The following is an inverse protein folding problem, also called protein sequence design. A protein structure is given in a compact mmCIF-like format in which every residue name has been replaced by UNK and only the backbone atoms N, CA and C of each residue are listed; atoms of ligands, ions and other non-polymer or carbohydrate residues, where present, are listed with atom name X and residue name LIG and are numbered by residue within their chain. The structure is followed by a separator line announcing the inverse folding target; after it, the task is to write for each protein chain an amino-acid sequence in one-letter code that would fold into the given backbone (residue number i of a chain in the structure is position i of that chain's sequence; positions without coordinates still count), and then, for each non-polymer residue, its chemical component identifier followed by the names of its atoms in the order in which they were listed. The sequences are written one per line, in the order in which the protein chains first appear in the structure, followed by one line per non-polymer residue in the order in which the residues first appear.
data_IF_391353039743
#
_entry.id   IF_391353039743
#
_cell.length_a   1.000
_cell.length_b   1.000
_cell.length_c   1.000
_cell.angle_alpha   90.00
_cell.angle_beta   90.00
_cell.angle_gamma   90.00
#
_symmetry.space_group_name_H-M   'P 1'
#
loop_
_entity.id
_entity.type
_entity.pdbx_description
1 polymer ?
#
# COMPACT_ATOMS: atom_id res chain seq x y z
N UNK A 1 -40.64 15.60 -12.36
CA UNK A 1 -39.37 16.45 -12.80
C UNK A 1 -38.21 15.51 -12.32
N UNK A 2 -37.30 15.25 -13.54
CA UNK A 2 -36.11 15.09 -13.17
C UNK A 2 -36.16 13.34 -13.10
N UNK A 3 -36.10 12.63 -14.67
CA UNK A 3 -35.63 11.21 -15.19
C UNK A 3 -33.68 11.41 -15.29
N UNK A 4 -33.51 10.56 -14.73
CA UNK A 4 -31.64 10.13 -14.78
C UNK A 4 -31.85 8.79 -15.10
N UNK A 5 -31.16 9.01 -16.30
CA UNK A 5 -30.68 7.80 -17.50
C UNK A 5 -29.95 6.43 -16.76
N UNK A 6 -30.27 5.18 -16.13
CA UNK A 6 -29.25 3.98 -16.01
C UNK A 6 -29.31 3.35 -17.29
N UNK A 7 -27.85 3.36 -18.25
CA UNK A 7 -28.04 2.83 -19.48
C UNK A 7 -27.68 1.28 -18.96
N UNK A 8 -28.38 0.58 -19.75
CA UNK A 8 -28.64 -1.03 -19.66
C UNK A 8 -27.65 -1.35 -21.33
N UNK A 9 -26.35 -1.97 -20.63
CA UNK A 9 -25.52 -2.64 -21.93
C UNK A 9 -26.33 -3.31 -22.10
N UNK A 10 -27.29 -3.62 -23.08
CA UNK A 10 -27.68 -4.77 -23.79
C UNK A 10 -26.86 -4.74 -24.92
N UNK A 11 -25.99 -5.78 -24.34
CA UNK A 11 -25.29 -6.05 -26.30
C UNK A 11 -26.44 -6.78 -27.48
N UNK A 12 -27.18 -6.19 -27.65
CA UNK A 12 -27.71 -6.29 -28.78
C UNK A 12 -27.54 -7.19 -30.15
N UNK A 13 -27.31 -7.96 -30.64
CA UNK A 13 -26.78 -8.67 -31.53
C UNK A 13 -27.84 -8.60 -32.31
N UNK A 14 -27.77 -7.05 -33.14
CA UNK A 14 -28.26 -6.80 -34.33
C UNK A 14 -27.85 -7.77 -35.69
N UNK A 15 -28.75 -9.06 -36.05
CA UNK A 15 -28.97 -9.89 -37.09
C UNK A 15 -29.26 -8.99 -37.93
N UNK A 16 -29.15 -8.24 -38.66
CA UNK A 16 -29.82 -7.47 -39.96
C UNK A 16 -30.31 -8.67 -41.24
N UNK A 17 -31.29 -8.97 -40.81
CA UNK A 17 -32.09 -9.23 -41.94
C UNK A 17 -33.55 -8.65 -42.25
N UNK A 18 -33.07 -7.92 -43.22
CA UNK A 18 -34.14 -7.45 -44.05
C UNK A 18 -35.29 -8.00 -44.73
N UNK A 19 -36.75 -8.46 -44.76
CA UNK A 19 -37.68 -8.64 -45.23
C UNK A 19 -37.68 -8.29 -46.81
N UNK A 20 -37.14 -8.30 -47.93
CA UNK A 20 -37.55 -8.31 -48.89
C UNK A 20 -37.69 -9.85 -50.03
N UNK A 21 -39.14 -9.72 -49.97
CA UNK A 21 -39.73 -10.69 -50.78
C UNK A 21 -38.92 -10.83 -52.21
N UNK A 22 -38.08 -12.00 -52.32
CA UNK A 22 -38.02 -12.84 -54.08
C UNK A 22 -38.78 -14.25 -54.22
N UNK A 23 -39.96 -14.06 -55.42
CA UNK A 23 -40.12 -14.97 -55.77
C UNK A 23 -39.89 -16.40 -55.65
N UNK A 24 -41.48 -16.82 -55.57
CA UNK A 24 -40.94 -18.24 -55.97
C UNK A 24 -40.68 -18.70 -57.34
N UNK A 25 -39.53 -19.60 -57.17
CA UNK A 25 -38.99 -20.67 -58.63
C UNK A 25 -38.46 -21.85 -58.70
N UNK A 26 -38.93 -22.90 -58.61
CA UNK A 26 -38.61 -24.18 -58.92
C UNK A 26 -37.07 -24.72 -58.53
N UNK A 27 -37.58 -26.10 -58.36
CA UNK A 27 -36.87 -27.29 -57.79
C UNK A 27 -35.50 -27.16 -58.58
N UNK A 28 -34.47 -26.90 -58.63
CA UNK A 28 -33.21 -28.12 -58.89
C UNK A 28 -32.71 -28.53 -57.87
N UNK A 29 -33.11 -29.76 -57.50
CA UNK A 29 -32.04 -30.45 -56.58
C UNK A 29 -30.57 -30.76 -57.05
N UNK A 30 -29.82 -29.62 -56.23
CA UNK A 30 -28.26 -30.20 -56.66
C UNK A 30 -27.92 -30.65 -55.79
N UNK A 31 -27.39 -32.21 -56.04
CA UNK A 31 -26.78 -32.89 -55.03
C UNK A 31 -25.65 -32.71 -54.24
N UNK A 32 -26.01 -32.07 -53.42
CA UNK A 32 -24.90 -31.25 -52.01
C UNK A 32 -25.16 -30.06 -51.45
N UNK A 33 -26.33 -29.59 -51.37
CA UNK A 33 -26.74 -28.51 -50.47
C UNK A 33 -27.47 -29.54 -49.28
N UNK A 34 -26.76 -29.00 -48.02
CA UNK A 34 -27.39 -29.70 -47.03
C UNK A 34 -28.67 -28.34 -46.43
N UNK A 35 -30.04 -29.03 -46.33
CA UNK A 35 -30.87 -28.55 -46.15
C UNK A 35 -31.29 -27.64 -44.86
N UNK A 36 -31.61 -26.07 -45.47
CA UNK A 36 -31.86 -25.35 -43.99
C UNK A 36 -32.35 -26.11 -42.36
N UNK A 37 -33.22 -27.20 -42.79
CA UNK A 37 -34.34 -27.54 -41.98
C UNK A 37 -33.20 -29.09 -41.41
N UNK A 38 -32.15 -29.41 -42.17
CA UNK A 38 -31.35 -30.31 -41.47
C UNK A 38 -30.82 -29.57 -40.49
N UNK A 39 -29.54 -28.86 -40.95
CA UNK A 39 -29.01 -27.71 -40.34
C UNK A 39 -29.62 -27.52 -38.66
N UNK A 40 -30.88 -27.03 -38.96
CA UNK A 40 -32.13 -26.66 -37.71
C UNK A 40 -32.16 -27.94 -37.02
N UNK A 41 -32.06 -28.91 -37.32
CA UNK A 41 -32.61 -30.60 -36.63
C UNK A 41 -31.18 -30.61 -36.07
N UNK A 42 -30.19 -30.67 -36.24
CA UNK A 42 -28.86 -30.83 -35.78
C UNK A 42 -28.34 -29.84 -35.17
N UNK A 43 -28.39 -28.81 -35.07
CA UNK A 43 -28.67 -27.34 -34.33
C UNK A 43 -29.43 -28.18 -32.58
N UNK A 44 -30.69 -28.42 -32.83
CA UNK A 44 -31.42 -28.51 -32.07
C UNK A 44 -31.20 -29.62 -31.18
N UNK A 45 -30.46 -30.72 -31.74
CA UNK A 45 -30.36 -32.36 -31.10
C UNK A 45 -28.82 -31.84 -30.26
N UNK A 46 -27.59 -31.07 -31.08
CA UNK A 46 -26.58 -30.90 -30.21
C UNK A 46 -26.67 -29.75 -29.50
N UNK A 47 -27.85 -28.78 -29.17
CA UNK A 47 -28.14 -28.02 -28.08
C UNK A 47 -28.40 -28.58 -27.20
N UNK A 48 -29.64 -30.09 -27.27
CA UNK A 48 -30.43 -30.55 -26.11
C UNK A 48 -29.32 -31.68 -25.67
N UNK A 49 -28.46 -32.05 -25.86
CA UNK A 49 -27.29 -32.99 -25.85
C UNK A 49 -26.25 -32.16 -25.11
N UNK A 50 -25.92 -30.91 -25.56
CA UNK A 50 -25.20 -30.50 -24.71
C UNK A 50 -25.68 -29.55 -23.33
N UNK A 51 -26.70 -29.23 -23.11
CA UNK A 51 -27.65 -28.64 -21.97
C UNK A 51 -27.78 -29.78 -21.10
N UNK A 52 -28.19 -31.34 -21.67
CA UNK A 52 -28.22 -32.39 -20.49
C UNK A 52 -26.77 -32.50 -19.91
N UNK A 53 -25.66 -32.60 -20.93
CA UNK A 53 -24.26 -32.99 -20.47
C UNK A 53 -23.96 -32.15 -19.50
N UNK A 54 -24.44 -30.40 -19.68
CA UNK A 54 -23.57 -29.59 -19.14
C UNK A 54 -24.91 -29.60 -17.60
N UNK A 55 -26.12 -29.62 -17.64
CA UNK A 55 -27.06 -30.27 -16.47
C UNK A 55 -26.19 -31.20 -15.63
N UNK A 56 -25.90 -32.46 -15.98
CA UNK A 56 -25.46 -33.51 -15.18
C UNK A 56 -24.06 -33.41 -14.86
N UNK A 57 -23.32 -32.80 -15.56
CA UNK A 57 -21.53 -32.55 -15.23
C UNK A 57 -21.59 -31.04 -13.86
N UNK A 58 -22.47 -30.24 -14.03
CA UNK A 58 -22.20 -29.10 -13.41
C UNK A 58 -23.01 -29.63 -12.08
N UNK A 59 -24.09 -30.51 -12.42
CA UNK A 59 -24.99 -30.50 -11.15
C UNK A 59 -25.60 -29.71 -10.31
N UNK A 60 -26.07 -28.77 -11.43
CA UNK A 60 -27.30 -27.57 -10.98
C UNK A 60 -28.15 -27.75 -9.97
N UNK A 61 -28.83 -28.55 -9.99
CA UNK A 61 -29.66 -29.03 -9.30
C UNK A 61 -29.18 -29.55 -7.74
N UNK A 62 -28.26 -29.94 -7.92
CA UNK A 62 -27.70 -30.43 -6.21
C UNK A 62 -27.24 -29.10 -5.70
N UNK A 63 -26.67 -28.58 -6.32
CA UNK A 63 -26.22 -27.00 -6.11
C UNK A 63 -27.13 -26.02 -5.40
N UNK A 64 -28.24 -25.99 -6.26
CA UNK A 64 -29.22 -25.53 -5.87
C UNK A 64 -30.11 -25.77 -4.80
N UNK A 65 -30.31 -27.11 -4.45
CA UNK A 65 -30.66 -27.95 -3.58
C UNK A 65 -30.00 -27.66 -2.63
N UNK A 66 -28.34 -27.81 -2.21
CA UNK A 66 -27.91 -27.26 -1.35
C UNK A 66 -28.16 -25.60 -0.56
N UNK A 67 -28.51 -24.77 -1.31
CA UNK A 67 -28.42 -23.74 -0.33
C UNK A 67 -30.23 -23.39 -0.26
N UNK A 68 -31.03 -24.54 0.06
CA UNK A 68 -32.23 -24.05 0.47
C UNK A 68 -32.06 -24.51 1.47
N UNK A 69 -31.38 -25.23 2.44
CA UNK A 69 -31.20 -25.17 3.81
C UNK A 69 -30.35 -23.51 4.39
N UNK A 70 -30.16 -22.90 3.34
CA UNK A 70 -29.08 -21.86 3.63
C UNK A 70 -29.44 -20.80 4.74
N UNK A 71 -29.35 -20.21 5.72
CA UNK A 71 -30.24 -18.45 6.30
C UNK A 71 -29.93 -17.63 5.45
N UNK A 72 -30.73 -16.29 5.08
CA UNK A 72 -31.07 -15.99 4.71
C UNK A 72 -31.06 -14.53 5.08
N UNK A 73 -29.98 -14.06 5.54
CA UNK A 73 -29.38 -12.75 5.92
C UNK A 73 -30.03 -11.41 5.36
N UNK A 74 -31.36 -10.55 5.59
CA UNK A 74 -31.06 -9.44 4.78
C UNK A 74 -29.63 -8.07 5.54
N UNK A 75 -29.13 -7.89 4.44
CA UNK A 75 -27.96 -6.74 5.15
C UNK A 75 -28.61 -5.47 4.57
N UNK A 76 -28.91 -4.20 5.57
CA UNK A 76 -29.08 -3.06 4.75
C UNK A 76 -28.33 -2.23 4.41
N UNK A 77 -28.35 -1.72 3.07
CA UNK A 77 -26.82 -0.85 2.88
C UNK A 77 -26.72 0.27 3.71
N UNK A 78 -27.85 1.14 3.96
CA UNK A 78 -27.28 2.45 4.43
C UNK A 78 -27.12 2.27 5.67
N UNK A 79 -27.24 1.29 6.50
CA UNK A 79 -26.56 0.71 7.82
C UNK A 79 -25.33 0.47 7.47
N UNK A 80 -24.57 -0.36 6.72
CA UNK A 80 -23.67 -0.79 6.35
C UNK A 80 -22.65 0.06 6.09
N UNK A 81 -23.06 1.22 5.30
CA UNK A 81 -22.14 2.51 4.68
C UNK A 81 -22.38 3.19 5.93
N UNK A 82 -22.96 3.53 6.91
CA UNK A 82 -23.07 4.04 7.90
C UNK A 82 -21.97 3.40 9.38
N UNK A 83 -21.96 2.05 9.24
CA UNK A 83 -20.88 1.66 10.14
C UNK A 83 -20.02 1.40 9.39
N UNK A 84 -19.10 1.96 8.39
CA UNK A 84 -18.13 2.19 7.19
C UNK A 84 -17.51 3.21 8.09
N UNK A 85 -18.52 4.08 8.04
CA UNK A 85 -17.99 5.94 8.43
C UNK A 85 -17.84 5.59 10.18
N UNK A 86 -18.62 5.10 10.84
CA UNK A 86 -18.18 5.49 12.14
C UNK A 86 -16.60 4.53 12.35
N UNK A 87 -16.90 3.28 11.78
CA UNK A 87 -15.26 2.68 12.21
C UNK A 87 -13.95 3.68 11.60
N UNK A 88 -14.24 4.36 10.37
CA UNK A 88 -13.56 5.24 10.34
C UNK A 88 -13.23 6.73 10.70
N UNK A 89 -14.48 7.03 11.06
CA UNK A 89 -14.45 8.16 12.15
C UNK A 89 -13.56 7.95 13.58
N UNK A 90 -13.51 6.58 14.45
CA UNK A 90 -13.18 6.34 14.94
C UNK A 90 -11.68 5.85 14.92
N UNK A 91 -11.19 5.06 13.53
CA UNK A 91 -9.85 5.24 13.33
C UNK A 91 -9.23 6.41 12.81
N UNK A 92 -9.43 7.70 12.72
CA UNK A 92 -9.50 8.73 12.52
C UNK A 92 -9.02 9.59 13.51
N UNK A 93 -9.71 9.78 14.90
CA UNK A 93 -9.69 10.16 15.90
C UNK A 93 -8.67 9.40 16.35
N UNK A 94 -8.33 8.14 16.44
CA UNK A 94 -7.46 7.71 17.53
C UNK A 94 -5.98 8.55 16.53
N UNK A 95 -5.60 8.54 15.48
CA UNK A 95 -4.61 8.91 14.39
C UNK A 95 -4.45 10.58 14.86
N UNK A 96 -5.43 11.28 15.10
CA UNK A 96 -5.70 12.64 15.35
C UNK A 96 -4.76 12.67 16.84
N UNK A 97 -5.64 11.98 17.31
CA UNK A 97 -4.74 12.01 18.87
C UNK A 97 -3.25 11.47 18.97
N UNK A 98 -2.90 10.91 18.14
CA UNK A 98 -1.56 10.68 18.35
C UNK A 98 -0.96 11.71 17.69
N UNK A 99 -1.17 12.11 16.76
CA UNK A 99 -0.31 13.47 16.55
C UNK A 99 -0.52 14.45 17.27
N UNK A 100 -1.59 14.65 17.96
CA UNK A 100 -1.78 15.86 18.87
C UNK A 100 -0.75 15.47 20.24
N UNK A 101 -0.51 14.14 20.43
CA UNK A 101 0.77 14.14 21.61
C UNK A 101 1.68 13.92 21.42
N UNK A 102 1.99 13.95 19.87
CA UNK A 102 3.22 14.01 19.25
C UNK A 102 3.53 15.83 19.23
N UNK A 103 2.87 16.68 19.05
CA UNK A 103 2.77 18.20 18.44
C UNK A 103 2.88 18.86 19.77
N UNK A 104 2.36 18.33 20.60
CA UNK A 104 2.28 18.68 22.47
C UNK A 104 3.87 18.36 23.19
N UNK A 105 4.08 16.74 22.74
CA UNK A 105 5.44 16.80 23.37
C UNK A 105 6.68 17.39 22.32
N UNK A 106 6.59 17.73 21.08
CA UNK A 106 7.74 18.58 20.45
C UNK A 106 7.48 19.90 20.89
N UNK A 107 6.42 20.60 21.44
CA UNK A 107 6.45 22.34 21.69
C UNK A 107 7.39 21.98 23.08
N UNK A 108 6.38 20.99 24.18
CA UNK A 108 6.87 21.55 25.06
C UNK A 108 8.67 20.90 25.45
N UNK A 109 9.16 19.81 24.46
CA UNK A 109 10.80 19.52 24.50
C UNK A 109 11.54 20.79 23.76
N UNK A 110 10.83 21.13 22.99
CA UNK A 110 11.54 22.43 22.12
C UNK A 110 11.56 23.52 22.79
N UNK A 111 11.08 24.00 24.03
CA UNK A 111 11.30 25.14 24.78
C UNK A 111 11.39 24.56 25.62
N UNK A 112 11.78 23.65 26.65
CA UNK A 112 12.42 23.18 27.77
C UNK A 112 13.65 22.85 27.60
N UNK A 113 14.13 22.52 26.41
CA UNK A 113 15.53 21.90 26.19
C UNK A 113 16.15 23.57 25.46
N UNK A 114 15.46 24.06 25.02
CA UNK A 114 16.16 25.18 24.03
C UNK A 114 17.27 25.83 24.98
N UNK A 115 17.56 25.73 26.01
CA UNK A 115 18.97 26.06 26.66
C UNK A 115 19.64 25.30 26.77
N UNK A 116 19.71 23.71 26.66
CA UNK A 116 20.05 22.75 26.95
C UNK A 116 21.39 23.04 25.86
N UNK A 117 22.77 22.42 26.45
CA UNK A 117 23.59 22.47 25.61
C UNK A 117 24.15 20.93 24.86
N UNK A 118 24.31 20.61 23.49
CA UNK A 118 24.18 19.46 23.15
C UNK A 118 25.54 18.83 23.49
N UNK A 119 25.60 17.81 24.17
CA UNK A 119 26.68 16.88 24.71
C UNK A 119 27.99 16.69 23.35
N UNK A 120 29.10 17.07 23.83
CA UNK A 120 30.71 16.83 22.75
C UNK A 120 30.10 15.10 22.31
N UNK A 121 30.00 14.13 22.82
CA UNK A 121 29.71 12.91 22.26
C UNK A 121 28.38 12.74 21.93
N UNK A 122 27.84 13.59 21.93
CA UNK A 122 26.32 13.21 21.53
C UNK A 122 26.09 12.32 19.84
N UNK A 123 25.57 11.14 20.11
CA UNK A 123 24.64 10.42 18.77
C UNK A 123 23.63 10.22 18.82
N UNK A 124 23.71 10.39 17.42
CA UNK A 124 22.03 9.98 17.08
C UNK A 124 21.89 8.75 15.92
N UNK A 125 20.72 8.28 15.45
CA UNK A 125 20.51 7.23 14.54
C UNK A 125 20.29 7.86 13.50
N UNK A 126 21.42 7.92 12.46
CA UNK A 126 21.27 8.70 10.72
C UNK A 126 20.68 7.87 10.13
N UNK A 127 19.73 8.00 9.71
CA UNK A 127 19.27 6.98 8.38
C UNK A 127 20.00 6.75 6.96
N UNK A 128 21.04 7.51 6.90
CA UNK A 128 22.00 7.40 5.82
C UNK A 128 22.78 6.17 6.11
N UNK A 129 23.16 6.16 7.61
CA UNK A 129 24.69 5.54 8.06
C UNK A 129 24.07 4.58 8.72
N UNK A 130 22.93 3.81 8.77
CA UNK A 130 22.45 2.87 9.42
C UNK A 130 23.16 1.57 8.87
N UNK A 131 23.63 0.91 9.51
CA UNK A 131 24.14 -0.85 9.06
C UNK A 131 23.07 -1.52 8.09
N UNK A 132 23.17 -1.87 6.86
CA UNK A 132 22.33 -2.46 6.17
C UNK A 132 22.48 -4.20 6.50
N UNK A 133 20.90 -4.50 7.08
CA UNK A 133 21.13 -6.13 7.40
C UNK A 133 21.54 -6.76 6.07
N UNK A 134 22.97 -7.11 5.76
CA UNK A 134 23.56 -8.46 5.18
C UNK A 134 22.98 -8.45 4.12
N UNK A 135 23.56 -8.02 2.68
CA UNK A 135 24.34 -8.95 1.44
C UNK A 135 25.27 -9.25 1.93
N UNK A 136 25.87 -10.76 1.96
CA UNK A 136 27.32 -10.86 1.77
C UNK A 136 27.38 -10.21 0.23
N UNK A 137 28.80 -10.17 0.17
CA UNK A 137 29.37 -9.49 -0.91
C UNK A 137 29.25 -8.27 -0.99
N UNK A 138 29.63 -7.25 -0.28
CA UNK A 138 31.08 -6.64 -1.31
C UNK A 138 31.94 -6.39 -0.53
N UNK A 139 33.03 -7.55 -0.89
CA UNK A 139 34.43 -7.87 -0.96
C UNK A 139 34.97 -6.53 -1.67
N UNK A 140 35.14 -5.32 -1.80
CA UNK A 140 35.70 -4.18 -2.08
C UNK A 140 37.34 -4.70 -2.12
N UNK A 141 37.72 -5.03 -3.30
CA UNK A 141 39.17 -5.89 -3.33
C UNK A 141 39.79 -4.38 -3.58
N UNK A 142 39.41 -3.09 -3.32
CA UNK A 142 39.49 -1.67 -3.74
C UNK A 142 40.73 -1.52 -2.67
N UNK A 143 41.92 -1.24 -2.49
CA UNK A 143 42.09 -0.57 -1.40
C UNK A 143 41.78 0.71 -1.16
N UNK A 144 41.07 1.27 -0.07
CA UNK A 144 40.62 2.51 0.15
C UNK A 144 41.91 3.33 0.50
N UNK A 145 41.89 4.80 -0.53
CA UNK A 145 43.16 5.55 -0.62
C UNK A 145 43.22 5.80 1.14
N UNK A 146 43.90 5.89 1.59
CA UNK A 146 44.55 6.35 2.71
C UNK A 146 44.77 8.01 2.97
N UNK A 147 43.51 8.66 2.40
CA UNK A 147 43.24 9.92 2.92
C UNK A 147 43.92 10.40 4.16
N UNK A 148 44.89 10.89 3.89
CA UNK A 148 45.52 11.46 5.37
C UNK A 148 44.91 12.77 5.26
N UNK A 149 44.08 13.31 6.12
CA UNK A 149 43.19 14.65 6.40
C UNK A 149 43.27 14.96 7.36
N UNK A 150 44.29 15.86 7.89
CA UNK A 150 45.00 16.66 8.82
C UNK A 150 43.69 17.82 9.24
N UNK A 151 42.64 18.04 8.47
CA UNK A 151 41.42 18.52 8.79
C UNK A 151 39.91 18.38 8.83
N UNK A 152 40.02 16.78 9.47
CA UNK A 152 38.68 16.62 9.62
C UNK A 152 38.45 17.09 10.85
N UNK A 153 37.11 17.54 10.94
CA UNK A 153 36.27 17.88 11.89
C UNK A 153 35.61 16.10 12.95
N UNK A 154 36.28 16.28 13.54
CA UNK A 154 36.35 14.96 14.43
C UNK A 154 35.05 15.27 15.04
N UNK A 155 34.10 14.25 14.55
CA UNK A 155 32.30 13.78 14.62
C UNK A 155 32.21 12.71 15.29
N UNK A 156 31.58 12.73 16.67
CA UNK A 156 31.44 11.60 17.43
C UNK A 156 30.64 10.88 15.95
N UNK A 157 30.79 9.31 15.84
CA UNK A 157 30.20 8.44 15.43
C UNK A 157 28.77 8.00 15.02
N UNK A 158 27.90 7.91 14.71
CA UNK A 158 26.57 7.87 14.39
C UNK A 158 26.28 6.53 14.68
N UNK A 159 25.13 6.23 15.97
CA UNK A 159 24.39 5.25 16.16
C UNK A 159 24.41 3.90 15.35
N UNK A 160 25.51 2.89 15.60
CA UNK A 160 24.74 1.56 14.48
C UNK A 160 23.45 0.79 15.20
N UNK A 161 23.01 0.32 14.59
CA UNK A 161 21.46 -0.73 14.70
C UNK A 161 21.10 -1.39 13.76
N UNK A 162 20.79 -2.85 14.47
CA UNK A 162 20.31 -3.93 13.76
C UNK A 162 18.62 -3.45 13.19
N UNK A 163 18.98 -3.61 12.28
CA UNK A 163 17.45 -3.73 11.75
C UNK A 163 16.54 -4.69 11.20
N UNK A 164 15.29 -5.24 11.06
CA UNK A 164 14.51 -6.05 11.03
C UNK A 164 13.44 -6.36 10.22
N UNK A 165 13.29 -7.01 9.13
CA UNK A 165 12.15 -7.02 8.44
C UNK A 165 10.85 -7.20 9.35
N UNK A 166 9.67 -6.06 8.63
CA UNK A 166 8.68 -5.76 9.54
C UNK A 166 7.52 -6.15 8.52
N UNK A 167 6.30 -7.26 8.76
CA UNK A 167 5.33 -7.19 7.41
C UNK A 167 4.23 -6.06 7.86
N UNK A 168 4.17 -5.46 8.93
CA UNK A 168 3.40 -4.36 9.19
C UNK A 168 3.68 -3.40 8.14
N UNK A 169 4.93 -2.87 8.15
CA UNK A 169 5.67 -1.78 7.26
C UNK A 169 5.98 -2.59 6.23
N UNK A 170 5.39 -3.48 5.06
CA UNK A 170 5.69 -3.85 3.70
C UNK A 170 6.78 -4.94 3.59
N UNK A 171 7.33 -5.33 5.02
CA UNK A 171 8.52 -5.98 4.70
C UNK A 171 10.37 -5.14 4.76
N UNK A 172 10.05 -4.13 5.38
CA UNK A 172 10.86 -3.24 5.01
C UNK A 172 11.61 -3.01 5.95
N UNK A 173 13.29 -3.34 5.95
CA UNK A 173 13.91 -3.73 7.82
C UNK A 173 13.57 -2.51 7.94
N UNK A 174 13.47 -2.56 9.67
CA UNK A 174 12.68 -1.41 10.49
C UNK A 174 13.43 -2.02 12.05
N UNK A 175 13.46 -0.77 12.65
CA UNK A 175 13.98 -1.03 14.24
C UNK A 175 12.58 -0.34 14.96
N UNK A 176 11.72 -0.74 15.86
CA UNK A 176 10.62 -0.62 16.64
C UNK A 176 11.37 0.36 18.28
N UNK A 177 12.33 -0.06 18.46
CA UNK A 177 12.65 0.79 19.64
C UNK A 177 13.67 2.05 19.30
N UNK A 178 13.83 2.64 18.32
CA UNK A 178 13.95 4.12 18.53
C UNK A 178 13.79 4.26 17.14
N UNK A 179 14.30 6.09 16.92
CA UNK A 179 13.53 6.45 15.69
C UNK A 179 15.20 7.03 15.05
N UNK A 180 14.97 6.79 13.89
CA UNK A 180 16.06 7.55 12.90
C UNK A 180 15.63 8.77 12.40
N UNK A 181 16.85 9.77 12.49
CA UNK A 181 16.95 11.06 11.35
C UNK A 181 17.66 11.21 9.80
N UNK A 182 16.49 11.50 9.32
CA UNK A 182 17.08 11.85 7.99
C UNK A 182 17.51 13.62 7.89
N UNK A 183 18.38 13.91 7.52
CA UNK A 183 18.77 15.07 7.11
C UNK A 183 19.56 15.19 5.45
N UNK A 184 19.06 15.96 4.91
CA UNK A 184 19.16 16.08 3.51
C UNK A 184 20.60 16.75 2.88
N UNK A 185 21.24 16.41 2.02
CA UNK A 185 22.34 16.47 1.14
C UNK A 185 22.80 17.91 1.48
N UNK A 186 21.89 18.80 1.50
CA UNK A 186 22.20 20.32 1.29
C UNK A 186 22.18 20.95 2.63
N UNK A 187 22.11 20.45 4.06
CA UNK A 187 21.80 20.59 4.95
C UNK A 187 23.10 20.12 6.16
N UNK A 188 23.72 20.60 6.87
CA UNK A 188 24.81 19.83 7.38
C UNK A 188 24.18 19.54 8.55
N UNK A 189 24.49 18.26 9.26
CA UNK A 189 23.48 18.04 10.36
C UNK A 189 24.61 18.02 11.46
N UNK A 190 25.66 18.50 11.99
CA UNK A 190 26.50 19.23 12.73
C UNK A 190 26.18 20.75 12.98
N UNK A 191 25.67 21.22 11.77
CA UNK A 191 25.19 22.81 12.63
C UNK A 191 24.24 23.46 13.63
N UNK A 192 24.84 23.85 14.43
CA UNK A 192 24.58 24.22 15.81
C UNK A 192 22.65 24.10 16.26
N UNK A 193 22.12 25.21 15.35
CA UNK A 193 20.82 24.83 15.24
C UNK A 193 20.26 23.00 14.68
N UNK A 194 20.58 22.46 14.06
CA UNK A 194 20.35 21.11 13.41
C UNK A 194 20.59 20.20 14.24
N UNK A 195 21.66 19.98 15.23
CA UNK A 195 22.40 19.06 16.20
C UNK A 195 21.11 19.29 17.65
N UNK A 196 21.34 20.38 18.03
CA UNK A 196 20.14 20.66 18.78
C UNK A 196 18.62 20.41 18.44
N UNK A 197 18.36 20.36 17.43
CA UNK A 197 16.90 20.08 17.11
C UNK A 197 17.07 18.27 17.09
N UNK A 198 18.04 18.09 16.68
CA UNK A 198 18.41 16.40 17.09
C UNK A 198 18.37 16.62 18.05
N UNK A 199 19.22 16.78 18.95
CA UNK A 199 19.23 16.21 20.63
C UNK A 199 18.10 16.58 21.31
N UNK A 200 17.64 17.54 21.05
CA UNK A 200 16.30 17.56 21.79
C UNK A 200 14.91 16.59 21.82
N UNK A 201 14.88 16.66 20.19
CA UNK A 201 14.10 15.69 19.51
C UNK A 201 13.95 13.96 19.82
N UNK A 202 15.17 13.52 20.37
CA UNK A 202 15.29 12.50 20.62
C UNK A 202 14.47 12.25 21.93
N UNK A 203 14.01 12.54 22.46
CA UNK A 203 12.49 12.97 24.00
C UNK A 203 11.16 12.27 22.78
N UNK A 204 10.96 12.65 21.78
CA UNK A 204 9.77 11.82 21.11
C UNK A 204 9.88 10.52 20.82
N UNK A 205 11.10 9.73 20.94
CA UNK A 205 10.70 8.51 20.76
C UNK A 205 9.95 7.82 21.89
N UNK A 206 9.59 8.40 22.67
CA UNK A 206 8.75 7.61 24.34
C UNK A 206 7.55 7.72 23.51
N UNK A 207 7.01 8.75 22.68
CA UNK A 207 5.49 8.97 22.00
C UNK A 207 5.59 8.53 21.20
N UNK A 208 6.60 8.05 20.07
CA UNK A 208 6.13 7.24 18.90
C UNK A 208 6.21 5.73 19.33
N UNK A 209 6.55 5.18 20.21
CA UNK A 209 6.78 3.91 21.03
C UNK A 209 5.16 3.81 21.30
N UNK A 210 4.69 4.85 22.67
CA UNK A 210 3.88 4.28 23.01
C UNK A 210 2.37 4.59 22.15
N UNK A 211 2.58 5.04 21.24
CA UNK A 211 1.15 5.84 19.86
C UNK A 211 1.41 4.39 19.42
N UNK A 212 2.59 3.70 18.92
CA UNK A 212 2.04 2.84 18.30
C UNK A 212 1.82 1.44 18.91
N UNK A 213 2.04 1.39 20.26
CA UNK A 213 1.83 0.09 21.32
C UNK A 213 0.52 0.56 21.46
N UNK A 214 -0.29 1.93 21.41
CA UNK A 214 -1.62 1.92 21.83
C UNK A 214 -2.20 1.42 20.55
N UNK A 215 -1.87 1.56 19.14
CA UNK A 215 -2.48 2.00 18.08
C UNK A 215 -1.58 0.55 17.21
N UNK A 216 -1.74 -0.31 17.19
CA UNK A 216 -0.83 -1.26 16.02
C UNK A 216 -0.88 -1.10 14.94
N UNK A 217 -1.73 -0.21 14.16
CA UNK A 217 -2.65 0.01 12.65
C UNK A 217 -1.71 1.28 12.38
N UNK A 218 -1.25 1.86 13.41
CA UNK A 218 -0.18 3.04 12.70
C UNK A 218 0.57 2.56 11.91
N UNK A 219 1.36 3.25 10.91
CA UNK A 219 2.27 2.93 10.00
C UNK A 219 3.80 4.03 10.42
N UNK A 220 3.99 5.15 9.54
CA UNK A 220 5.07 6.06 9.68
C UNK A 220 4.80 6.93 10.73
N UNK A 221 5.19 7.40 11.62
CA UNK A 221 5.05 8.88 11.95
C UNK A 221 6.38 9.70 11.89
N UNK A 222 6.12 10.59 11.97
CA UNK A 222 7.27 11.82 11.40
C UNK A 222 7.22 12.86 12.22
N UNK A 223 8.19 13.31 12.25
CA UNK A 223 8.55 15.25 13.06
C UNK A 223 9.51 15.52 11.92
N UNK A 224 8.97 16.52 11.39
CA UNK A 224 9.66 17.87 10.46
C UNK A 224 10.44 18.87 11.08
N UNK A 225 11.28 19.28 11.14
CA UNK A 225 11.75 20.34 11.62
C UNK A 225 12.42 21.80 10.63
N UNK A 226 11.80 22.57 11.56
CA UNK A 226 11.93 24.14 10.29
C UNK A 226 13.34 24.01 10.45
N UNK A 227 14.49 23.33 11.37
CA UNK A 227 16.17 23.56 10.68
C UNK A 227 16.51 22.73 9.61
N UNK A 228 15.42 21.83 8.70
CA UNK A 228 15.63 20.90 7.69
C UNK A 228 15.79 19.57 8.02
N UNK A 229 15.75 18.61 8.79
CA UNK A 229 16.20 17.35 9.31
C UNK A 229 14.75 16.84 9.45
N UNK A 230 14.04 15.50 9.22
CA UNK A 230 13.29 14.50 9.59
C UNK A 230 13.19 13.89 10.58
N UNK A 231 12.53 13.27 11.68
CA UNK A 231 12.79 12.31 12.44
C UNK A 231 11.29 11.15 12.16
N UNK A 232 12.36 10.27 11.87
CA UNK A 232 10.67 9.13 11.40
C UNK A 232 11.33 8.05 12.31
N UNK A 233 10.13 7.66 12.88
CA UNK A 233 9.38 6.07 13.60
C UNK A 233 8.69 5.20 12.71
N UNK A 234 8.82 3.95 12.81
CA UNK A 234 10.20 3.42 13.41
C UNK A 234 11.54 3.63 12.64
N UNK A 235 12.73 3.42 13.34
CA UNK A 235 14.09 4.08 12.77
C UNK A 235 14.01 2.70 11.17
N UNK A 236 14.37 3.30 10.52
CA UNK A 236 14.73 2.91 9.07
C UNK A 236 15.97 3.32 8.11
N UNK A 237 16.78 2.77 7.26
CA UNK A 237 17.54 3.04 6.20
C UNK A 237 16.84 3.85 5.50
N UNK A 238 16.90 5.25 5.01
CA UNK A 238 16.37 6.06 3.72
C UNK A 238 17.45 6.30 2.74
N UNK A 239 17.28 5.26 1.92
CA UNK A 239 18.40 5.59 0.90
C UNK A 239 17.14 6.24 -0.09
N UNK A 240 17.49 7.73 -0.32
CA UNK A 240 16.79 8.13 -1.23
C UNK A 240 17.03 8.24 -3.03
N UNK A 241 18.40 7.81 -3.40
CA UNK A 241 18.78 7.57 -4.39
C UNK A 241 18.47 6.19 -4.90
N UNK A 242 18.07 5.34 -4.69
CA UNK A 242 18.22 3.73 -5.18
C UNK A 242 16.38 3.44 -5.15
N UNK A 243 15.46 4.67 -4.26
CA UNK A 243 13.84 4.05 -4.24
C UNK A 243 13.27 4.70 -5.14
N UNK A 244 14.19 5.41 -6.28
CA UNK A 244 13.13 6.64 -7.43
C UNK A 244 13.40 5.35 -8.83
N UNK A 245 14.30 4.11 -8.76
CA UNK A 245 13.98 3.13 -9.74
C UNK A 245 12.87 2.27 -9.82
N UNK A 246 12.49 1.75 -8.69
CA UNK A 246 11.64 0.86 -7.90
C UNK A 246 10.00 0.84 -8.67
N UNK A 247 9.80 2.21 -9.08
CA UNK A 247 8.36 2.96 -8.90
C UNK A 247 8.23 3.67 -10.18
N UNK A 248 9.21 2.86 -11.44
CA UNK A 248 8.96 3.32 -12.69
C UNK A 248 9.54 1.84 -13.83
#
# INVERSE_FOLDING_TARGET
MCNRVGGSISILVLLLLNPRNCSASIQYDAPGKISFNSVQAWAVKLGTELYHFGEFITRKKEVQDSFKSAQIEVRDGEKLVQNMADDIRAMMELKISAVKRIVEAAENMAFDKQNEPVPEDFQFYNSKEMDEPYDDVSLTTTPEPEFNVDNWIVRPPTKSAHLQSNPHFSNIPVNANFSSVHVPTNVYAWAPEVIKGIHWSEGLDTHFINNYQSDPTLSWQYFGSSTGFMRHYPGKILNIETKIYSVL
#
